data_IF_743498127818
#
_entry.id   IF_743498127818
#
_cell.length_a   1.000
_cell.length_b   1.000
_cell.length_c   1.000
_cell.angle_alpha   90.00
_cell.angle_beta   90.00
_cell.angle_gamma   90.00
#
_symmetry.space_group_name_H-M   'P 1'
#
loop_
_entity.id
_entity.type
_entity.pdbx_description
1 polymer ?
#
# COMPACT_ATOMS: atom_id res chain seq x y z
N UNK A 1 -38.33 27.83 -25.67
CA UNK A 1 -38.00 26.39 -25.14
C UNK A 1 -36.37 26.23 -26.23
N UNK A 2 -35.45 25.71 -25.50
CA UNK A 2 -34.41 24.59 -25.98
C UNK A 2 -33.98 24.00 -24.82
N UNK A 3 -34.19 23.02 -24.69
CA UNK A 3 -33.86 22.28 -23.36
C UNK A 3 -33.10 21.24 -24.31
N UNK A 4 -31.77 21.74 -24.06
CA UNK A 4 -30.27 20.85 -24.66
C UNK A 4 -30.21 20.06 -23.32
N UNK A 5 -30.47 19.26 -22.93
CA UNK A 5 -30.31 17.82 -21.85
C UNK A 5 -29.08 17.22 -22.47
N UNK A 6 -27.74 17.63 -22.41
CA UNK A 6 -26.56 17.46 -23.09
C UNK A 6 -26.14 16.31 -21.61
N UNK A 7 -26.79 15.03 -21.41
CA UNK A 7 -26.45 13.85 -20.89
C UNK A 7 -24.79 14.50 -19.78
N UNK A 8 -24.81 14.09 -18.85
CA UNK A 8 -24.14 14.51 -17.79
C UNK A 8 -22.73 13.31 -17.97
N UNK A 9 -21.63 13.50 -18.70
CA UNK A 9 -20.57 13.26 -18.94
C UNK A 9 -19.98 12.96 -17.41
N UNK A 10 -19.20 12.08 -16.76
CA UNK A 10 -18.46 11.94 -15.73
C UNK A 10 -17.30 12.36 -16.16
N UNK A 11 -17.01 13.69 -16.32
CA UNK A 11 -15.31 14.26 -16.95
C UNK A 11 -14.36 13.70 -15.91
N UNK A 12 -13.26 13.22 -16.57
CA UNK A 12 -12.17 12.73 -15.43
C UNK A 12 -11.19 13.44 -15.21
N UNK A 13 -10.66 13.96 -14.12
CA UNK A 13 -9.91 14.74 -13.57
C UNK A 13 -8.70 15.04 -14.85
N UNK A 14 -8.25 14.35 -15.61
CA UNK A 14 -7.03 14.24 -16.98
C UNK A 14 -7.59 15.21 -17.92
N UNK A 15 -9.14 14.99 -17.89
CA UNK A 15 -10.09 15.77 -19.11
C UNK A 15 -10.19 17.48 -18.61
N UNK A 16 -9.64 17.67 -17.29
CA UNK A 16 -10.28 18.58 -16.41
C UNK A 16 -9.35 19.79 -17.15
N UNK A 17 -8.34 20.09 -17.37
CA UNK A 17 -7.47 20.76 -18.11
C UNK A 17 -7.87 21.21 -19.30
N UNK A 18 -7.93 20.49 -20.27
CA UNK A 18 -8.35 20.31 -21.84
C UNK A 18 -9.53 21.30 -21.89
N UNK A 19 -10.69 20.85 -20.67
CA UNK A 19 -12.15 22.10 -20.70
C UNK A 19 -12.07 23.15 -19.99
N UNK A 20 -11.04 22.91 -18.80
CA UNK A 20 -10.83 24.80 -18.44
C UNK A 20 -10.15 25.91 -19.86
N UNK A 21 -9.46 24.92 -20.41
CA UNK A 21 -8.58 26.18 -21.74
C UNK A 21 -9.96 26.49 -23.00
N UNK A 22 -11.04 25.16 -22.96
CA UNK A 22 -11.94 25.79 -23.79
C UNK A 22 -12.74 26.28 -23.48
N UNK A 23 -12.80 26.41 -22.26
CA UNK A 23 -13.93 27.70 -21.28
C UNK A 23 -13.29 28.36 -21.55
N UNK A 24 -11.76 29.21 -21.48
CA UNK A 24 -11.33 30.39 -21.17
C UNK A 24 -11.17 30.82 -22.88
N UNK A 25 -11.28 29.90 -23.87
CA UNK A 25 -11.40 30.50 -25.36
C UNK A 25 -12.65 31.08 -25.37
N UNK A 26 -13.73 30.33 -24.66
CA UNK A 26 -15.36 30.86 -24.82
C UNK A 26 -15.55 32.21 -24.22
N UNK A 27 -14.73 32.66 -23.44
CA UNK A 27 -14.98 33.88 -22.63
C UNK A 27 -14.25 34.99 -23.24
N UNK A 28 -13.01 34.37 -23.75
CA UNK A 28 -12.28 35.54 -25.00
C UNK A 28 -13.16 35.55 -26.09
N UNK A 29 -14.18 34.82 -26.57
CA UNK A 29 -14.93 34.74 -27.88
C UNK A 29 -15.97 35.99 -27.53
N UNK A 30 -15.78 36.11 -26.39
CA UNK A 30 -17.16 37.00 -26.18
C UNK A 30 -18.47 36.46 -26.21
N UNK A 31 -18.72 35.55 -25.89
CA UNK A 31 -19.85 34.59 -25.93
C UNK A 31 -20.51 34.70 -24.33
N UNK A 32 -19.96 35.35 -23.50
CA UNK A 32 -20.49 35.51 -21.73
C UNK A 32 -20.06 36.78 -21.47
N UNK A 33 -21.41 37.41 -21.27
CA UNK A 33 -20.84 39.24 -20.60
C UNK A 33 -20.49 38.93 -18.99
N UNK A 34 -19.14 38.70 -19.07
CA UNK A 34 -18.78 39.03 -17.78
C UNK A 34 -18.60 40.29 -16.83
N UNK A 35 -18.28 41.11 -17.47
CA UNK A 35 -18.66 42.57 -17.30
C UNK A 35 -19.91 43.54 -17.30
N UNK A 36 -20.53 44.02 -16.87
CA UNK A 36 -21.80 44.24 -16.83
C UNK A 36 -21.51 46.24 -16.71
N UNK A 37 -20.75 46.60 -16.11
CA UNK A 37 -20.24 47.83 -15.92
C UNK A 37 -18.22 48.18 -15.08
N UNK A 38 -18.20 48.82 -15.64
CA UNK A 38 -17.14 49.45 -14.80
C UNK A 38 -16.39 49.00 -13.50
N UNK A 39 -17.42 48.60 -12.72
CA UNK A 39 -17.38 48.39 -11.08
C UNK A 39 -18.15 46.74 -10.92
N UNK A 40 -18.79 46.51 -12.33
CA UNK A 40 -20.02 45.36 -11.82
C UNK A 40 -19.40 44.24 -12.75
N UNK A 41 -19.13 43.05 -12.36
CA UNK A 41 -18.94 41.77 -12.69
C UNK A 41 -19.95 40.98 -12.45
N UNK A 42 -20.68 39.71 -13.22
CA UNK A 42 -20.78 38.58 -13.02
C UNK A 42 -20.69 37.17 -13.13
N UNK A 43 -20.85 36.56 -12.54
CA UNK A 43 -20.64 34.94 -12.92
C UNK A 43 -21.30 34.12 -14.15
N UNK A 44 -21.27 34.11 -15.37
CA UNK A 44 -21.93 33.51 -15.88
C UNK A 44 -22.40 31.78 -16.09
N UNK A 45 -21.73 31.51 -14.78
CA UNK A 45 -21.73 29.99 -14.64
C UNK A 45 -22.44 29.77 -13.34
N UNK A 46 -22.93 30.60 -12.72
CA UNK A 46 -23.98 30.45 -11.33
C UNK A 46 -24.96 31.46 -11.66
N UNK A 47 -26.00 31.49 -12.75
CA UNK A 47 -27.22 32.21 -12.86
C UNK A 47 -28.13 32.40 -11.51
N UNK A 48 -28.48 31.15 -10.61
CA UNK A 48 -29.13 30.79 -9.78
C UNK A 48 -28.87 31.25 -8.12
N UNK A 49 -28.08 32.22 -7.77
CA UNK A 49 -27.70 32.52 -6.61
C UNK A 49 -27.33 33.87 -5.96
N UNK A 50 -28.67 35.00 -5.63
CA UNK A 50 -28.63 36.08 -4.87
C UNK A 50 -27.83 36.60 -5.03
N UNK A 51 -26.58 36.99 -5.49
CA UNK A 51 -25.32 38.05 -6.15
C UNK A 51 -25.60 38.43 -7.10
N UNK A 52 -25.89 38.77 -8.21
CA UNK A 52 -25.64 38.92 -9.16
C UNK A 52 -24.32 39.85 -9.22
N UNK A 53 -24.31 40.62 -8.52
CA UNK A 53 -23.47 41.84 -8.98
C UNK A 53 -22.32 41.19 -7.91
N UNK A 54 -20.91 41.55 -8.55
CA UNK A 54 -19.54 41.29 -7.58
C UNK A 54 -19.14 42.31 -8.39
N UNK A 55 -17.90 43.22 -7.02
CA UNK A 55 -17.00 43.43 -7.48
C UNK A 55 -16.01 42.51 -7.90
N UNK A 56 -14.94 43.27 -8.99
CA UNK A 56 -13.71 42.63 -9.46
C UNK A 56 -13.18 41.69 -8.31
N UNK A 57 -12.36 42.04 -7.41
CA UNK A 57 -12.20 41.39 -6.18
C UNK A 57 -12.70 40.09 -5.95
N UNK A 58 -13.94 40.15 -5.94
CA UNK A 58 -15.30 39.34 -4.86
C UNK A 58 -15.71 38.11 -5.95
N UNK A 59 -15.56 38.67 -7.38
CA UNK A 59 -15.96 37.78 -8.39
C UNK A 59 -14.50 36.57 -8.69
N UNK A 60 -13.41 37.43 -8.44
CA UNK A 60 -12.03 36.87 -8.79
C UNK A 60 -12.02 35.76 -7.60
N UNK A 61 -12.30 36.00 -6.18
CA UNK A 61 -12.04 35.19 -4.97
C UNK A 61 -13.50 34.10 -5.21
N UNK A 62 -14.95 34.58 -5.55
CA UNK A 62 -15.96 33.33 -6.30
C UNK A 62 -15.29 32.41 -7.07
N UNK A 63 -14.95 32.82 -8.28
CA UNK A 63 -14.20 31.85 -9.05
C UNK A 63 -13.32 31.22 -8.86
N UNK A 64 -12.08 31.61 -8.14
CA UNK A 64 -11.31 31.08 -7.37
C UNK A 64 -11.49 29.69 -6.32
N UNK A 65 -12.96 30.17 -5.89
CA UNK A 65 -13.12 29.59 -4.32
C UNK A 65 -14.11 28.67 -4.99
N UNK A 66 -14.74 28.34 -6.34
CA UNK A 66 -15.35 27.49 -6.61
C UNK A 66 -14.43 26.32 -7.54
N UNK A 67 -13.49 26.99 -7.97
CA UNK A 67 -12.37 25.93 -8.97
C UNK A 67 -11.95 25.20 -8.00
N UNK A 68 -11.30 25.10 -7.15
CA UNK A 68 -10.10 24.97 -5.69
C UNK A 68 -11.68 23.66 -4.67
N UNK A 69 -12.62 23.59 -5.42
CA UNK A 69 -13.36 23.03 -4.52
C UNK A 69 -13.72 21.45 -4.49
N UNK A 70 -13.93 20.69 -3.25
CA UNK A 70 -14.08 19.53 -3.75
C UNK A 70 -15.53 18.88 -3.48
N UNK A 71 -16.18 19.80 -3.61
CA UNK A 71 -18.01 19.53 -3.68
C UNK A 71 -18.62 19.59 -4.36
N UNK A 72 -17.71 20.08 -5.84
CA UNK A 72 -18.68 20.60 -7.05
C UNK A 72 -18.00 19.61 -8.14
N UNK A 73 -18.78 19.27 -9.35
CA UNK A 73 -18.37 18.70 -10.38
C UNK A 73 -17.12 19.19 -11.50
N UNK A 74 -15.94 17.98 -11.96
CA UNK A 74 -15.09 18.85 -12.51
C UNK A 74 -15.37 19.49 -13.59
N UNK A 75 -16.59 19.91 -14.41
CA UNK A 75 -17.06 20.83 -15.34
C UNK A 75 -16.85 22.10 -15.09
N UNK A 76 -17.83 22.07 -13.56
CA UNK A 76 -18.09 22.92 -13.04
C UNK A 76 -16.62 24.02 -11.97
N UNK A 77 -16.08 22.92 -11.80
CA UNK A 77 -14.77 23.54 -11.38
C UNK A 77 -13.49 23.95 -12.52
N UNK A 78 -13.51 23.53 -13.59
CA UNK A 78 -12.96 23.70 -14.89
C UNK A 78 -13.46 25.05 -15.21
N UNK A 79 -14.83 25.69 -15.81
CA UNK A 79 -15.55 26.62 -15.64
C UNK A 79 -15.15 27.82 -15.01
N UNK A 80 -14.77 27.42 -13.46
CA UNK A 80 -14.47 28.73 -12.33
C UNK A 80 -12.92 28.91 -12.35
N UNK A 81 -12.10 28.25 -12.71
CA UNK A 81 -10.96 28.44 -12.90
C UNK A 81 -10.95 28.87 -14.23
N UNK A 82 -11.26 28.75 -15.33
CA UNK A 82 -11.09 29.69 -16.67
C UNK A 82 -11.87 31.03 -16.63
N UNK A 83 -12.75 31.31 -15.80
CA UNK A 83 -13.26 32.26 -14.88
C UNK A 83 -12.22 33.15 -14.22
N UNK A 84 -11.19 32.66 -13.29
CA UNK A 84 -10.36 33.18 -12.71
C UNK A 84 -9.07 34.11 -13.44
N UNK A 85 -8.94 33.03 -14.47
CA UNK A 85 -7.53 33.00 -15.31
C UNK A 85 -7.90 33.78 -16.00
N UNK A 86 -8.79 34.29 -16.98
CA UNK A 86 -9.56 35.04 -17.56
C UNK A 86 -9.92 36.39 -16.73
N UNK A 87 -9.92 36.68 -15.71
CA UNK A 87 -10.01 38.08 -15.00
C UNK A 87 -8.58 38.13 -14.87
N UNK A 88 -8.01 37.67 -14.42
CA UNK A 88 -6.70 37.50 -14.07
C UNK A 88 -5.54 38.02 -15.10
N UNK A 89 -5.65 37.36 -16.13
CA UNK A 89 -4.80 37.65 -17.69
C UNK A 89 -5.75 38.65 -18.10
N UNK A 90 -6.93 38.74 -18.71
CA UNK A 90 -7.46 40.08 -20.11
C UNK A 90 -8.21 40.90 -19.20
N UNK A 91 -8.31 40.93 -18.06
CA UNK A 91 -9.43 42.08 -16.97
C UNK A 91 -8.43 42.63 -16.18
N UNK A 92 -7.27 42.01 -15.73
CA UNK A 92 -6.35 43.10 -15.01
C UNK A 92 -5.78 44.11 -15.26
N UNK A 93 -6.08 45.03 -16.07
CA UNK A 93 -5.70 46.15 -16.56
C UNK A 93 -6.58 47.06 -16.22
N UNK A 94 -8.15 46.73 -15.67
CA UNK A 94 -9.62 47.12 -15.72
C UNK A 94 -9.48 47.91 -14.38
N UNK A 95 -9.11 46.94 -13.50
CA UNK A 95 -9.08 47.65 -11.96
C UNK A 95 -8.25 47.87 -11.58
N UNK A 96 -7.41 48.91 -12.21
CA UNK A 96 -6.12 49.18 -11.67
C UNK A 96 -6.17 51.35 -11.85
N UNK A 97 -7.43 51.53 -12.61
CA UNK A 97 -7.62 53.17 -12.70
C UNK A 97 -9.07 53.15 -11.72
N UNK A 98 -9.16 53.07 -10.09
CA UNK A 98 -10.01 53.80 -9.70
C UNK A 98 -9.02 54.89 -9.37
N UNK A 99 -8.64 56.22 -10.19
CA UNK A 99 -8.31 57.45 -9.29
C UNK A 99 -9.28 57.81 -8.40
N UNK A 100 -8.62 58.02 -7.28
CA UNK A 100 -9.52 58.76 -6.37
C UNK A 100 -9.52 60.27 -7.15
N UNK A 101 -10.87 60.39 -7.59
CA UNK A 101 -11.55 62.23 -8.06
C UNK A 101 -11.08 62.63 -6.75
N UNK A 102 -10.51 63.65 -7.13
CA UNK A 102 -10.27 64.55 -6.00
C UNK A 102 -10.86 64.99 -5.01
N UNK A 103 -11.28 63.93 -3.58
CA UNK A 103 -12.18 65.22 -2.45
C UNK A 103 -10.94 65.46 -2.30
N UNK A 104 -12.37 67.19 -2.52
CA UNK A 104 -11.58 68.20 -2.29
C UNK A 104 -10.93 68.49 -0.78
N UNK A 105 -9.49 68.62 -0.75
CA UNK A 105 -8.87 68.47 0.56
C UNK A 105 -10.25 69.75 1.63
N UNK A 106 -10.67 68.54 2.93
CA UNK A 106 -11.67 69.52 3.70
C UNK A 106 -10.41 70.12 4.82
N UNK A 107 -9.08 69.84 4.46
CA UNK A 107 -8.35 70.70 5.65
C UNK A 107 -6.81 71.44 5.29
N UNK A 108 -7.34 72.52 4.13
CA UNK A 108 -6.71 73.60 4.20
C UNK A 108 -7.32 74.94 5.04
N UNK A 109 -7.29 74.04 6.39
CA UNK A 109 -7.89 75.30 7.51
C UNK A 109 -7.89 74.50 8.70
N UNK A 110 -6.28 74.38 8.93
CA UNK A 110 -6.14 74.12 10.25
C UNK A 110 -4.66 74.58 10.44
N UNK A 111 -5.09 76.33 10.65
CA UNK A 111 -4.39 76.80 11.53
C UNK A 111 -3.40 75.31 12.75
N UNK A 112 -2.30 75.47 12.83
CA UNK A 112 -1.80 74.29 14.17
C UNK A 112 -2.22 74.51 15.70
N UNK A 113 -3.72 74.40 15.47
CA UNK A 113 -3.89 75.38 17.29
C UNK A 113 -4.14 73.29 17.78
N UNK A 114 -3.25 73.49 18.74
CA UNK A 114 -3.88 72.39 19.83
C UNK A 114 -4.95 72.43 20.43
N UNK A 115 -5.64 71.17 20.18
CA UNK A 115 -6.62 70.77 20.75
C UNK A 115 -6.76 70.03 22.12
N UNK A 116 -7.70 70.56 23.00
CA UNK A 116 -7.82 69.42 24.19
C UNK A 116 -8.45 68.42 23.82
N UNK A 117 -7.32 67.32 24.73
CA UNK A 117 -7.67 65.85 24.38
C UNK A 117 -8.52 65.44 25.95
N UNK A 118 -9.19 64.22 25.84
CA UNK A 118 -9.78 63.99 24.26
C UNK A 118 -10.90 65.28 24.20
N UNK A 119 -11.37 65.49 22.82
CA UNK A 119 -12.16 66.12 22.22
C UNK A 119 -13.51 66.76 23.05
N UNK A 120 -12.86 68.18 23.59
CA UNK A 120 -13.80 68.91 24.19
C UNK A 120 -15.19 69.81 23.59
N UNK A 121 -16.03 70.31 23.45
CA UNK A 121 -16.78 70.93 23.15
C UNK A 121 -17.07 72.16 24.72
N UNK A 122 -17.19 73.70 24.46
CA UNK A 122 -17.67 73.90 25.65
C UNK A 122 -19.04 74.83 25.05
N UNK A 123 -19.92 74.68 25.73
CA UNK A 123 -21.10 75.65 25.86
C UNK A 123 -21.44 76.50 27.36
N UNK A 124 -21.66 77.86 27.00
CA UNK A 124 -21.77 78.88 27.83
C UNK A 124 -23.70 79.49 27.48
N UNK A 125 -23.71 80.41 28.94
CA UNK A 125 -24.56 80.73 29.06
C UNK A 125 -26.12 80.00 28.50
N UNK A 126 -25.50 78.89 29.92
CA UNK A 126 -26.87 77.53 30.37
C UNK A 126 -27.86 78.70 31.65
N UNK A 127 -29.06 78.51 31.33
CA UNK A 127 -29.99 79.37 32.03
C UNK A 127 -29.71 78.78 33.46
N UNK A 128 -29.48 79.68 34.54
CA UNK A 128 -29.62 79.46 35.78
C UNK A 128 -30.15 79.90 36.59
N UNK A 129 -30.99 79.31 37.93
CA UNK A 129 -32.00 79.93 39.01
C UNK A 129 -31.34 80.07 39.97
N UNK A 130 -31.70 81.07 40.76
CA UNK A 130 -31.17 81.39 42.17
C UNK A 130 -32.19 81.12 42.89
N UNK A 131 -31.06 80.24 43.96
CA UNK A 131 -31.78 79.14 45.13
C UNK A 131 -32.39 80.06 46.21
N UNK A 132 -32.96 79.94 47.18
CA UNK A 132 -33.22 80.86 48.19
C UNK A 132 -32.04 81.04 48.88
N UNK A 133 -30.98 79.51 49.04
CA UNK A 133 -29.69 80.22 49.49
C UNK A 133 -28.81 80.58 48.99
N UNK A 134 -29.24 81.46 48.11
CA UNK A 134 -28.60 82.71 47.51
C UNK A 134 -27.30 81.61 46.27
N UNK A 135 -27.41 80.32 45.96
CA UNK A 135 -26.57 79.67 45.29
C UNK A 135 -27.55 79.23 43.83
N UNK A 136 -26.42 79.61 42.91
CA UNK A 136 -27.38 79.00 41.27
C UNK A 136 -27.68 77.97 41.32
N UNK A 137 -28.56 77.23 40.57
CA UNK A 137 -29.10 75.91 40.12
C UNK A 137 -29.17 76.11 38.90
N UNK A 138 -28.94 75.00 37.93
CA UNK A 138 -28.67 74.48 36.29
C UNK A 138 -29.64 73.38 36.11
N UNK A 139 -29.80 73.46 35.12
CA UNK A 139 -30.54 71.66 34.45
C UNK A 139 -29.34 71.29 34.62
N UNK A 140 -29.71 69.68 34.54
CA UNK A 140 -28.38 68.94 34.63
C UNK A 140 -27.88 68.43 33.28
N UNK A 141 -26.42 68.44 33.33
CA UNK A 141 -26.18 68.13 31.77
C UNK A 141 -26.50 66.94 31.21
N UNK A 142 -26.89 66.24 31.55
CA UNK A 142 -27.88 64.36 31.24
C UNK A 142 -28.79 65.64 30.23
N UNK A 143 -29.61 66.29 30.57
CA UNK A 143 -30.59 67.30 29.59
C UNK A 143 -29.93 67.57 28.55
N UNK A 144 -28.74 68.37 28.95
CA UNK A 144 -28.25 69.07 27.43
C UNK A 144 -27.77 67.97 26.52
N UNK A 145 -27.09 66.90 27.33
CA UNK A 145 -26.56 66.16 26.19
C UNK A 145 -27.83 65.29 25.37
N UNK A 146 -28.93 65.08 26.11
CA UNK A 146 -30.53 64.54 25.49
C UNK A 146 -30.41 65.34 24.10
N UNK A 147 -30.36 66.87 24.17
CA UNK A 147 -30.66 67.60 23.22
C UNK A 147 -29.78 67.64 21.90
N UNK A 148 -28.60 67.45 22.39
CA UNK A 148 -27.56 67.46 21.74
C UNK A 148 -27.48 66.42 20.79
N UNK A 149 -27.70 65.18 21.60
CA UNK A 149 -28.37 64.02 20.36
C UNK A 149 -29.46 64.75 19.67
N UNK A 150 -30.49 64.89 20.17
CA UNK A 150 -31.66 64.90 18.92
C UNK A 150 -31.46 66.11 17.81
N UNK A 151 -30.07 67.11 18.25
CA UNK A 151 -29.66 67.88 16.78
C UNK A 151 -28.89 66.88 16.26
N UNK A 152 -28.38 65.67 16.48
CA UNK A 152 -27.60 64.87 15.59
C UNK A 152 -26.05 64.96 15.83
N UNK A 153 -26.03 65.60 17.15
CA UNK A 153 -24.66 65.60 17.74
C UNK A 153 -24.27 64.11 19.06
N UNK A 154 -23.41 63.45 18.54
CA UNK A 154 -22.81 62.31 19.54
C UNK A 154 -21.87 62.50 20.58
N UNK A 155 -22.38 63.17 21.90
CA UNK A 155 -21.55 63.43 22.45
C UNK A 155 -21.60 62.37 23.53
N UNK A 156 -20.45 61.77 24.31
CA UNK A 156 -20.18 61.12 25.16
C UNK A 156 -20.64 60.92 26.56
N UNK A 157 -20.50 62.35 26.93
CA UNK A 157 -20.58 63.13 28.54
C UNK A 157 -20.78 64.47 28.14
N UNK A 158 -21.66 65.15 29.06
CA UNK A 158 -21.52 66.68 29.25
C UNK A 158 -21.59 66.64 30.62
N UNK A 159 -20.62 67.49 31.17
CA UNK A 159 -20.04 67.65 32.26
C UNK A 159 -20.55 69.52 32.93
N UNK A 160 -21.64 69.77 33.54
CA UNK A 160 -21.93 70.64 34.01
C UNK A 160 -20.73 71.55 34.58
N UNK A 161 -19.89 72.65 34.38
CA UNK A 161 -19.08 73.11 35.94
C UNK A 161 -19.99 74.18 36.88
N UNK A 162 -19.44 73.82 38.13
CA UNK A 162 -19.57 74.31 39.19
C UNK A 162 -18.57 75.06 39.89
N UNK A 163 -19.06 76.27 40.86
CA UNK A 163 -18.42 76.89 41.84
C UNK A 163 -18.66 77.11 42.95
N UNK A 164 -18.01 78.13 43.70
CA UNK A 164 -18.58 77.68 45.40
C UNK A 164 -20.07 78.50 45.34
N UNK A 165 -20.46 79.27 44.02
CA UNK A 165 -21.69 79.85 44.22
C UNK A 165 -22.77 79.41 43.50
N UNK A 166 -22.64 78.01 43.39
CA UNK A 166 -23.53 77.02 42.29
C UNK A 166 -23.15 76.54 40.77
N UNK A 167 -24.14 76.49 40.59
CA UNK A 167 -23.85 76.16 39.06
C UNK A 167 -23.62 77.46 38.36
N UNK A 168 -22.21 77.30 37.26
CA UNK A 168 -21.48 78.34 36.62
C UNK A 168 -22.27 78.93 35.40
N UNK A 169 -23.28 77.93 35.30
CA UNK A 169 -23.95 78.19 33.44
C UNK A 169 -22.80 77.67 32.20
N UNK A 170 -21.62 77.52 32.31
CA UNK A 170 -21.18 76.53 31.68
C UNK A 170 -20.85 74.84 31.71
N UNK A 171 -20.65 74.19 30.48
CA UNK A 171 -20.85 72.87 30.83
C UNK A 171 -19.43 72.54 29.23
N UNK A 172 -19.18 71.47 29.96
CA UNK A 172 -17.68 71.16 28.97
C UNK A 172 -18.54 69.75 28.65
N UNK A 173 -18.39 69.30 27.32
CA UNK A 173 -19.27 68.37 26.32
C UNK A 173 -17.88 67.72 25.94
N UNK A 174 -17.83 66.28 25.80
CA UNK A 174 -16.71 65.68 25.76
C UNK A 174 -17.60 64.69 24.41
N UNK A 175 -16.24 64.85 23.90
CA UNK A 175 -16.77 63.73 22.39
C UNK A 175 -15.36 62.17 22.68
N UNK A 176 -16.00 60.98 21.93
CA UNK A 176 -14.97 60.05 21.84
C UNK A 176 -13.92 60.23 21.27
N UNK A 177 -13.19 59.32 21.64
CA UNK A 177 -11.17 59.65 21.78
C UNK A 177 -10.69 59.16 20.44
N UNK A 178 -11.75 58.92 19.03
CA UNK A 178 -11.27 58.22 17.82
C UNK A 178 -11.57 59.56 16.89
N UNK A 179 -10.89 58.75 15.69
CA UNK A 179 -11.22 60.48 14.55
C UNK A 179 -13.19 60.27 14.49
N UNK A 180 -14.14 59.47 14.60
CA UNK A 180 -14.99 60.21 14.12
C UNK A 180 -15.39 60.73 15.81
N UNK A 181 -15.13 60.70 16.81
CA UNK A 181 -15.09 61.67 17.47
C UNK A 181 -14.80 63.07 17.48
N UNK A 182 -13.66 63.05 17.08
CA UNK A 182 -13.08 64.54 16.70
C UNK A 182 -14.23 65.31 15.44
N UNK A 183 -14.74 64.32 14.25
CA UNK A 183 -15.95 64.88 13.23
C UNK A 183 -17.06 65.36 13.92
N UNK A 184 -17.13 64.63 14.61
CA UNK A 184 -18.41 64.73 16.20
C UNK A 184 -18.66 66.06 16.60
N UNK A 185 -17.11 66.07 17.16
CA UNK A 185 -16.65 67.82 18.01
C UNK A 185 -16.96 69.08 16.86
N UNK A 186 -16.51 68.75 15.95
CA UNK A 186 -16.57 69.32 14.24
C UNK A 186 -17.81 70.23 14.10
N UNK A 187 -18.24 68.90 14.12
CA UNK A 187 -19.69 69.08 13.23
C UNK A 187 -20.77 69.98 14.79
N UNK A 188 -20.43 69.67 16.30
CA UNK A 188 -20.81 70.35 16.93
C UNK A 188 -20.47 71.81 16.99
N UNK A 189 -19.32 72.60 16.97
CA UNK A 189 -19.07 73.64 16.75
C UNK A 189 -19.18 74.51 15.51
N UNK A 190 -19.35 73.96 13.90
CA UNK A 190 -20.11 74.15 12.82
C UNK A 190 -21.62 74.81 13.15
N UNK A 191 -22.22 74.01 14.10
CA UNK A 191 -23.61 73.64 14.34
C UNK A 191 -24.15 75.29 15.15
N UNK A 192 -23.27 75.44 15.90
CA UNK A 192 -23.19 76.70 16.30
C UNK A 192 -22.55 78.29 15.97
N UNK A 193 -21.72 77.64 15.10
CA UNK A 193 -21.36 78.93 13.98
C UNK A 193 -22.47 79.02 13.32
N UNK A 194 -23.29 77.99 12.63
CA UNK A 194 -23.89 78.02 11.86
C UNK A 194 -25.30 79.22 12.48
N UNK A 195 -25.96 78.97 13.60
CA UNK A 195 -27.05 79.56 14.18
C UNK A 195 -25.92 81.06 14.88
N UNK A 196 -25.18 81.18 14.54
CA UNK A 196 -24.75 82.67 15.02
C UNK A 196 -24.32 82.61 16.39
N UNK A 197 -24.20 81.43 17.20
CA UNK A 197 -23.59 80.99 18.73
C UNK A 197 -22.31 80.46 18.95
N UNK A 198 -21.53 80.97 18.06
CA UNK A 198 -20.61 80.47 18.25
C UNK A 198 -18.98 81.25 19.09
N UNK A 199 -18.19 81.35 18.95
CA UNK A 199 -17.07 81.79 20.46
C UNK A 199 -16.91 83.11 19.83
N UNK A 200 -17.02 83.19 17.92
CA UNK A 200 -16.88 84.96 18.28
C UNK A 200 -18.08 85.37 18.80
N UNK A 201 -19.17 85.64 18.31
CA UNK A 201 -20.43 86.05 18.52
C UNK A 201 -20.31 86.03 19.94
N UNK A 202 -20.30 84.92 21.04
CA UNK A 202 -20.09 84.76 22.19
C UNK A 202 -18.97 86.59 22.81
N UNK A 203 -18.06 86.62 22.00
CA UNK A 203 -16.94 87.61 22.52
C UNK A 203 -17.15 88.94 21.51
N UNK A 204 -18.22 88.77 20.92
CA UNK A 204 -18.64 90.45 20.63
C UNK A 204 -20.17 90.80 21.98
N UNK A 205 -19.36 92.22 21.85
CA UNK A 205 -20.28 92.77 23.50
C UNK A 205 -21.43 93.65 22.99
N UNK A 206 -21.70 93.61 21.58
CA UNK A 206 -22.53 94.63 20.78
C UNK A 206 -24.23 94.08 20.41
N UNK A 207 -24.10 92.43 21.07
CA UNK A 207 -25.43 91.61 20.72
C UNK A 207 -26.28 91.43 22.16
N UNK A 208 -27.26 91.37 22.01
CA UNK A 208 -28.40 90.84 23.38
C UNK A 208 -28.12 89.53 22.99
N UNK A 209 -27.51 88.41 24.05
CA UNK A 209 -27.08 87.25 24.47
C UNK A 209 -28.23 86.44 24.87
N UNK A 210 -28.56 85.77 23.69
CA UNK A 210 -29.77 84.69 23.70
C UNK A 210 -29.31 83.69 23.51
N UNK A 211 -29.81 82.66 24.54
CA UNK A 211 -29.75 80.83 23.88
C UNK A 211 -27.93 80.41 24.08
N UNK A 212 -28.47 79.28 23.84
CA UNK A 212 -26.72 78.71 24.55
C UNK A 212 -25.65 78.92 23.26
N UNK A 213 -24.18 78.85 23.79
CA UNK A 213 -23.12 79.33 22.37
C UNK A 213 -22.21 78.25 23.05
N UNK A 214 -21.55 77.62 21.85
CA UNK A 214 -21.03 76.45 22.03
C UNK A 214 -19.75 76.97 20.91
N UNK A 215 -18.65 76.03 21.54
CA UNK A 215 -17.58 75.86 20.55
C UNK A 215 -16.26 74.99 20.58
N UNK A 216 -15.69 73.88 20.00
CA UNK A 216 -14.36 73.47 20.50
C UNK A 216 -13.07 73.87 20.83
N UNK A 217 -12.91 73.07 22.49
CA UNK A 217 -12.23 73.55 22.93
C UNK A 217 -10.55 73.84 22.49
N UNK A 218 -9.91 75.06 22.37
CA UNK A 218 -8.69 74.94 21.87
C UNK A 218 -7.80 75.08 22.53
N UNK A 219 -6.70 75.58 22.65
CA UNK A 219 -5.09 76.18 23.21
C UNK A 219 -5.15 77.49 23.59
N UNK A 220 -6.42 78.30 23.83
CA UNK A 220 -6.28 79.21 23.84
C UNK A 220 -7.84 79.24 25.44
N UNK A 221 -8.45 78.53 25.11
CA UNK A 221 -9.39 78.09 25.84
C UNK A 221 -9.08 76.95 27.07
N UNK A 222 -8.01 76.56 27.10
CA UNK A 222 -6.95 75.95 27.99
C UNK A 222 -6.31 76.72 29.27
N UNK A 223 -5.68 78.04 28.46
CA UNK A 223 -4.95 78.94 28.92
C UNK A 223 -6.05 80.10 29.78
N UNK A 224 -7.17 80.56 29.61
CA UNK A 224 -8.02 81.04 30.56
C UNK A 224 -7.97 80.84 31.93
N UNK A 225 -7.74 82.54 32.30
CA UNK A 225 -8.04 82.05 34.20
C UNK A 225 -9.32 81.91 34.30
N UNK A 226 -9.67 81.16 33.89
CA UNK A 226 -11.08 80.88 34.37
C UNK A 226 -11.66 79.38 34.77
N UNK A 227 -12.80 79.27 35.35
CA UNK A 227 -13.59 78.15 35.88
C UNK A 227 -13.45 77.01 34.22
N UNK A 228 -13.46 77.62 33.52
CA UNK A 228 -13.70 76.19 32.14
C UNK A 228 -11.89 75.94 32.13
N UNK A 229 -10.75 76.95 31.89
CA UNK A 229 -9.50 76.85 31.65
C UNK A 229 -8.81 75.92 32.60
N UNK A 230 -9.09 75.81 34.04
CA UNK A 230 -8.97 75.36 35.49
C UNK A 230 -9.30 73.95 34.85
N UNK A 231 -10.40 74.00 35.30
CA UNK A 231 -10.91 72.18 34.63
C UNK A 231 -10.25 71.67 33.33
N UNK A 232 -9.98 72.24 32.50
CA UNK A 232 -9.45 72.04 31.36
C UNK A 232 -7.74 71.61 31.39
N UNK A 233 -6.77 72.61 32.19
CA UNK A 233 -5.73 72.29 32.62
C UNK A 233 -5.62 70.98 33.85
N UNK A 234 -6.71 70.72 34.94
CA UNK A 234 -6.75 69.53 35.38
C UNK A 234 -6.86 68.50 34.95
N UNK A 235 -7.52 68.01 33.93
CA UNK A 235 -8.21 67.21 33.53
C UNK A 235 -7.63 66.51 32.10
N UNK A 236 -7.16 67.48 31.48
CA UNK A 236 -7.03 67.30 29.97
C UNK A 236 -5.54 67.84 29.64
N UNK A 237 -5.01 67.54 28.26
CA UNK A 237 -3.76 67.64 27.93
C UNK A 237 -3.96 68.28 26.68
N UNK A 238 -2.89 69.11 25.78
CA UNK A 238 -3.13 69.65 24.86
C UNK A 238 -2.64 68.83 23.09
N UNK A 239 -2.98 68.35 22.72
CA UNK A 239 -2.64 67.20 21.12
C UNK A 239 -2.61 67.79 19.75
N UNK A 240 -2.02 67.81 19.09
CA UNK A 240 -2.05 68.14 17.46
C UNK A 240 -2.92 66.99 16.93
N UNK A 241 -3.40 67.64 15.82
CA UNK A 241 -3.58 66.45 15.18
C UNK A 241 -2.71 65.74 14.53
N UNK A 242 -1.92 66.14 13.93
CA UNK A 242 -0.44 65.59 13.41
C UNK A 242 -0.19 64.29 13.76
N UNK A 243 0.18 65.08 15.59
CA UNK A 243 1.06 64.08 16.39
C UNK A 243 0.27 63.20 16.67
N UNK A 244 -1.53 62.97 16.95
CA UNK A 244 -1.87 61.84 17.00
C UNK A 244 -1.82 61.05 16.02
N UNK A 245 -2.17 61.56 14.89
CA UNK A 245 -1.90 60.43 13.49
C UNK A 245 -0.74 59.95 13.74
N UNK A 246 0.35 60.66 14.00
CA UNK A 246 2.18 59.58 13.80
C UNK A 246 1.87 59.22 14.79
N UNK A 247 1.37 59.09 16.32
CA UNK A 247 1.32 58.31 16.93
C UNK A 247 0.49 56.78 16.80
N UNK A 248 -0.30 56.88 16.25
CA UNK A 248 -1.05 55.52 15.92
C UNK A 248 0.06 55.48 14.19
N UNK A 249 0.33 55.91 13.69
CA UNK A 249 1.18 55.51 12.59
C UNK A 249 2.33 54.70 13.31
N UNK A 250 2.98 55.41 14.15
CA UNK A 250 4.01 54.33 14.46
C UNK A 250 3.61 52.97 15.58
N UNK A 251 2.42 53.17 16.11
CA UNK A 251 2.20 51.93 16.74
C UNK A 251 1.55 50.80 15.99
N UNK A 252 0.93 51.57 14.67
CA UNK A 252 0.26 50.58 13.45
C UNK A 252 1.61 49.67 12.66
N UNK A 253 3.07 50.49 12.60
CA UNK A 253 4.08 50.10 12.18
C UNK A 253 4.65 49.28 13.24
N UNK A 254 4.88 49.31 14.32
CA UNK A 254 5.38 48.55 15.53
C UNK A 254 4.78 47.02 15.09
N UNK A 255 3.39 46.84 15.29
CA UNK A 255 2.87 46.23 14.95
C UNK A 255 3.15 44.95 13.81
N UNK A 256 2.95 45.93 12.46
CA UNK A 256 3.45 45.14 11.28
C UNK A 256 4.96 44.65 11.16
N UNK A 257 5.53 45.76 12.46
CA UNK A 257 6.89 44.81 12.21
C UNK A 257 7.21 43.49 12.87
N UNK A 258 6.15 43.68 14.08
CA UNK A 258 6.16 42.03 15.01
C UNK A 258 5.65 41.22 13.91
N UNK A 259 4.71 41.40 13.61
CA UNK A 259 3.81 40.37 12.61
C UNK A 259 4.87 39.72 11.30
N UNK A 260 5.35 40.88 10.73
CA UNK A 260 6.31 40.35 9.58
C UNK A 260 7.11 39.73 10.20
N UNK A 261 8.14 39.82 11.87
CA UNK A 261 9.08 39.41 12.69
C UNK A 261 8.28 37.46 12.75
N UNK A 262 7.22 37.65 13.25
CA UNK A 262 6.75 36.49 13.93
C UNK A 262 6.28 35.59 11.78
N UNK A 263 5.35 35.97 10.96
CA UNK A 263 5.34 35.15 9.73
C UNK A 263 7.14 34.36 9.09
N UNK A 264 8.30 35.07 9.38
CA UNK A 264 9.61 35.28 8.77
C UNK A 264 10.14 33.78 9.94
N UNK A 265 10.08 34.05 11.02
CA UNK A 265 10.39 32.68 11.29
C UNK A 265 9.86 31.69 11.65
N UNK A 266 8.16 31.57 11.27
CA UNK A 266 6.96 30.56 11.02
C UNK A 266 7.77 29.90 9.20
N UNK A 267 7.97 30.92 8.74
CA UNK A 267 8.33 30.47 6.86
C UNK A 267 9.34 29.69 7.23
N UNK A 268 10.64 30.12 7.77
CA UNK A 268 11.96 29.19 8.00
C UNK A 268 11.60 27.99 8.89
N UNK A 269 10.56 27.98 9.72
CA UNK A 269 10.38 26.97 10.77
C UNK A 269 9.85 25.53 9.37
N UNK A 270 8.96 26.55 8.75
CA UNK A 270 8.19 25.23 7.66
C UNK A 270 9.38 24.46 6.49
N UNK A 271 9.93 25.64 5.95
CA UNK A 271 11.25 24.91 5.54
C UNK A 271 11.78 24.03 5.69
N UNK A 272 12.50 24.09 7.07
CA UNK A 272 13.17 23.36 7.88
C UNK A 272 12.41 21.55 8.10
N UNK A 273 10.87 21.69 8.29
CA UNK A 273 10.17 20.96 8.41
C UNK A 273 9.93 19.98 7.32
N UNK A 274 9.81 21.07 5.87
CA UNK A 274 9.55 20.46 4.71
C UNK A 274 11.16 19.71 4.08
N UNK A 275 12.38 20.02 4.68
CA UNK A 275 13.68 19.33 4.20
C UNK A 275 13.94 17.97 5.24
N UNK A 276 12.95 18.06 6.17
CA UNK A 276 12.76 16.71 7.24
C UNK A 276 11.97 15.76 6.61
N UNK A 277 11.07 16.43 6.34
CA UNK A 277 9.62 15.45 5.52
C UNK A 277 10.59 14.75 4.37
N UNK A 278 11.60 15.48 3.58
CA UNK A 278 12.26 14.93 1.92
C UNK A 278 12.93 13.44 2.64
N UNK A 279 13.90 14.05 3.74
CA UNK A 279 15.42 13.25 4.40
C UNK A 279 14.21 12.25 4.78
N UNK A 280 13.14 12.10 5.42
CA UNK A 280 12.34 10.94 6.24
C UNK A 280 12.06 10.32 4.75
N UNK A 281 11.44 10.46 3.44
CA UNK A 281 10.66 10.05 2.61
C UNK A 281 11.79 9.52 1.66
N UNK A 282 13.22 9.99 1.76
CA UNK A 282 13.98 9.27 0.73
C UNK A 282 14.49 8.04 1.82
N UNK A 283 14.84 8.26 3.21
CA UNK A 283 15.09 7.47 4.64
C UNK A 283 14.28 6.45 4.23
N UNK A 284 12.76 5.94 4.19
CA UNK A 284 12.01 5.24 3.90
C UNK A 284 11.98 4.51 2.71
N UNK A 285 12.37 5.38 1.46
CA UNK A 285 12.43 4.42 -0.10
C UNK A 285 13.59 3.65 0.08
N UNK A 286 14.96 4.43 0.49
CA UNK A 286 16.19 3.42 0.71
C UNK A 286 15.94 2.11 1.50
N UNK A 287 15.04 2.41 2.75
CA UNK A 287 14.60 0.80 3.66
C UNK A 287 13.58 -0.32 2.40
N UNK A 288 12.67 0.73 1.56
CA UNK A 288 11.74 -0.29 1.29
C UNK A 288 12.62 -0.93 0.14
N UNK A 289 13.45 -0.47 -0.84
CA UNK A 289 14.79 -0.73 -1.52
C UNK A 289 15.46 -2.15 -1.10
N UNK A 290 15.95 -1.69 0.57
CA UNK A 290 16.58 -3.02 1.02
C UNK A 290 15.89 -4.00 1.58
N UNK A 291 14.53 -4.16 1.60
CA UNK A 291 13.56 -4.61 2.10
C UNK A 291 12.90 -5.74 0.98
N UNK A 292 12.73 -4.83 -0.68
CA UNK A 292 12.78 -6.20 -1.62
C UNK A 292 14.12 -6.69 -1.97
N UNK A 293 15.14 -5.97 -2.06
CA UNK A 293 16.39 -6.58 -2.14
C UNK A 293 16.86 -7.47 -1.28
N UNK A 294 16.11 -8.02 -0.11
CA UNK A 294 16.11 -8.96 0.59
C UNK A 294 15.40 -10.23 0.33
N UNK A 295 13.78 -9.99 0.35
CA UNK A 295 12.97 -10.92 -0.31
C UNK A 295 13.48 -11.25 -1.59
N UNK A 296 14.09 -10.47 -2.22
CA UNK A 296 14.14 -11.37 -3.82
C UNK A 296 15.49 -12.32 -3.44
N UNK A 297 16.34 -11.82 -2.55
CA UNK A 297 17.36 -12.94 -2.35
C UNK A 297 17.12 -13.91 -1.66
N UNK A 298 16.28 -13.93 -0.60
CA UNK A 298 15.30 -15.01 -0.08
C UNK A 298 14.46 -15.79 -0.97
N UNK A 299 13.72 -15.50 -2.03
CA UNK A 299 13.04 -16.00 -2.82
C UNK A 299 14.15 -17.06 -3.84
N UNK A 300 15.06 -16.59 -4.31
CA UNK A 300 15.78 -17.05 -5.19
C UNK A 300 16.36 -18.10 -4.28
N UNK A 301 17.09 -18.37 -3.30
CA UNK A 301 17.24 -18.97 -2.30
C UNK A 301 16.36 -19.98 -2.29
N UNK A 302 15.48 -20.15 -2.20
CA UNK A 302 13.95 -21.12 -1.79
C UNK A 302 14.08 -21.56 -3.03
N UNK A 303 14.13 -21.19 -4.13
CA UNK A 303 13.59 -21.79 -5.19
C UNK A 303 14.98 -22.48 -6.21
N UNK A 304 16.54 -22.25 -5.74
CA UNK A 304 18.02 -22.82 -5.65
C UNK A 304 17.58 -24.59 -5.32
N UNK A 305 16.87 -24.27 -3.85
CA UNK A 305 16.91 -25.33 -2.90
C UNK A 305 15.78 -26.02 -3.12
N UNK A 306 14.69 -25.64 -4.27
CA UNK A 306 13.23 -26.52 -4.80
C UNK A 306 14.36 -27.11 -5.61
N UNK A 307 14.50 -26.27 -6.76
CA UNK A 307 14.96 -27.53 -7.24
C UNK A 307 15.76 -28.66 -7.66
N UNK A 308 16.76 -27.96 -6.68
CA UNK A 308 17.93 -28.98 -5.63
C UNK A 308 17.49 -30.52 -5.59
N UNK A 309 16.33 -30.18 -4.93
CA UNK A 309 15.54 -31.53 -4.13
C UNK A 309 14.95 -31.87 -5.59
N UNK A 310 14.11 -31.30 -6.35
CA UNK A 310 13.62 -31.90 -7.62
C UNK A 310 14.16 -32.69 -8.07
N UNK A 311 15.82 -32.31 -8.91
CA UNK A 311 16.82 -32.69 -9.19
C UNK A 311 17.26 -34.14 -8.85
N UNK A 312 16.86 -34.19 -7.26
CA UNK A 312 17.39 -35.15 -6.35
C UNK A 312 16.58 -36.64 -6.37
N UNK A 313 15.58 -36.15 -6.53
CA UNK A 313 14.28 -37.33 -6.75
C UNK A 313 14.09 -37.97 -7.87
N UNK A 314 14.41 -36.37 -9.08
CA UNK A 314 14.25 -37.17 -10.31
C UNK A 314 14.97 -38.73 -10.53
N UNK A 315 16.63 -37.88 -10.06
CA UNK A 315 17.84 -39.11 -9.90
C UNK A 315 17.43 -40.27 -9.35
N UNK A 316 17.06 -40.11 -7.91
CA UNK A 316 16.52 -41.44 -7.31
C UNK A 316 15.47 -42.35 -8.30
N UNK A 317 14.34 -41.46 -9.04
CA UNK A 317 13.47 -42.37 -9.48
C UNK A 317 13.77 -42.89 -10.65
N UNK A 318 14.78 -42.42 -11.09
CA UNK A 318 15.27 -43.06 -12.74
C UNK A 318 16.33 -44.59 -12.02
N UNK A 319 17.17 -43.87 -11.10
CA UNK A 319 17.80 -45.12 -10.54
C UNK A 319 16.84 -46.22 -9.90
N UNK A 320 15.91 -46.21 -9.29
CA UNK A 320 15.09 -47.04 -8.74
C UNK A 320 14.18 -47.94 -10.11
N UNK A 321 14.00 -47.61 -11.23
CA UNK A 321 13.20 -47.64 -12.19
C UNK A 321 14.37 -48.31 -13.16
N UNK A 322 15.96 -48.20 -13.04
CA UNK A 322 16.48 -49.04 -13.51
C UNK A 322 17.01 -50.39 -13.13
N UNK A 323 16.85 -49.87 -11.83
CA UNK A 323 17.00 -51.50 -10.57
C UNK A 323 15.52 -52.24 -10.40
N UNK A 324 14.91 -51.76 -10.60
CA UNK A 324 13.56 -52.58 -11.32
C UNK A 324 13.15 -53.51 -12.31
N UNK A 325 14.10 -52.52 -13.49
CA UNK A 325 14.32 -53.36 -14.84
C UNK A 325 15.03 -54.43 -14.20
N UNK A 326 16.24 -54.25 -13.96
CA UNK A 326 17.31 -55.80 -13.68
C UNK A 326 16.49 -56.38 -12.94
N UNK A 327 15.91 -56.14 -11.49
CA UNK A 327 15.30 -57.11 -10.82
C UNK A 327 14.50 -57.89 -11.42
N UNK A 328 13.42 -57.11 -12.59
CA UNK A 328 12.70 -58.59 -13.43
C UNK A 328 13.21 -59.45 -14.49
N UNK A 329 14.53 -58.93 -14.89
CA UNK A 329 15.17 -59.65 -15.66
C UNK A 329 15.35 -60.94 -15.08
N UNK A 330 16.67 -60.54 -14.05
CA UNK A 330 16.99 -61.56 -13.19
C UNK A 330 15.73 -62.31 -12.40
N UNK A 331 14.31 -61.72 -12.35
CA UNK A 331 13.34 -62.53 -12.00
C UNK A 331 12.99 -63.73 -13.16
N UNK A 332 13.12 -63.45 -14.45
CA UNK A 332 12.62 -64.23 -15.38
C UNK A 332 13.72 -64.92 -15.37
N UNK A 333 15.30 -64.91 -15.50
CA UNK A 333 15.76 -65.68 -16.01
C UNK A 333 16.12 -67.12 -14.71
N UNK A 334 15.57 -66.85 -13.27
CA UNK A 334 15.75 -67.69 -12.25
C UNK A 334 14.12 -68.44 -12.65
N UNK A 335 13.35 -67.79 -12.86
CA UNK A 335 12.03 -68.43 -13.68
C UNK A 335 12.34 -69.90 -14.55
N UNK A 336 12.97 -69.08 -15.33
CA UNK A 336 13.57 -69.71 -16.97
C UNK A 336 14.42 -70.74 -16.19
N UNK A 337 15.35 -70.98 -15.83
CA UNK A 337 16.29 -71.71 -14.96
C UNK A 337 15.45 -72.62 -14.09
N UNK A 338 14.61 -72.14 -13.17
CA UNK A 338 13.60 -73.33 -12.62
C UNK A 338 12.41 -74.50 -13.39
N UNK A 339 12.31 -73.61 -14.31
CA UNK A 339 11.35 -74.68 -15.76
C UNK A 339 12.42 -75.69 -16.21
N UNK A 340 13.43 -75.19 -16.60
CA UNK A 340 14.91 -75.88 -17.27
C UNK A 340 14.70 -77.00 -16.27
N UNK A 341 15.37 -76.87 -14.52
CA UNK A 341 15.39 -78.02 -13.88
C UNK A 341 14.40 -78.95 -13.54
N UNK A 342 13.14 -78.26 -12.97
CA UNK A 342 12.28 -79.43 -13.43
C UNK A 342 11.88 -80.24 -14.55
N UNK A 343 12.24 -79.76 -15.71
CA UNK A 343 12.30 -80.19 -16.90
C UNK A 343 13.28 -81.54 -16.47
N UNK A 344 14.82 -81.58 -16.24
CA UNK A 344 15.77 -82.35 -16.41
C UNK A 344 15.59 -82.85 -15.35
N UNK A 345 14.93 -83.03 -13.74
CA UNK A 345 14.10 -83.82 -12.48
C UNK A 345 13.59 -84.98 -13.40
N UNK A 346 12.29 -84.45 -13.85
CA UNK A 346 11.63 -85.22 -14.76
C UNK A 346 11.98 -86.06 -15.48
N UNK A 347 13.25 -85.71 -16.51
CA UNK A 347 13.77 -86.91 -16.98
C UNK A 347 14.90 -87.56 -16.16
N UNK A 348 15.79 -87.50 -15.43
CA UNK A 348 16.03 -88.29 -14.50
C UNK A 348 15.55 -89.37 -13.87
N UNK A 349 14.11 -89.09 -13.30
CA UNK A 349 13.05 -89.68 -12.42
C UNK A 349 12.99 -90.68 -13.29
N UNK A 350 12.20 -90.65 -14.92
CA UNK A 350 11.82 -91.36 -15.60
C UNK A 350 13.30 -92.09 -16.30
N UNK A 351 14.42 -91.66 -16.01
CA UNK A 351 15.90 -92.47 -16.78
C UNK A 351 16.20 -93.53 -15.37
N UNK A 352 15.56 -92.93 -14.08
CA UNK A 352 16.07 -93.97 -12.94
C UNK A 352 14.97 -95.11 -13.05
N UNK A 353 13.83 -94.68 -13.45
CA UNK A 353 13.07 -95.76 -13.56
C UNK A 353 12.89 -96.83 -14.85
N UNK A 354 13.31 -96.15 -15.38
CA UNK A 354 13.71 -97.47 -16.53
C UNK A 354 14.88 -98.15 -16.58
N UNK A 355 16.04 -97.60 -15.75
CA UNK A 355 16.92 -97.97 -15.54
C UNK A 355 16.88 -98.98 -14.68
N UNK A 356 16.01 -99.19 -13.39
CA UNK A 356 15.83 -99.72 -12.12
C UNK A 356 14.96 -100.96 -12.68
N UNK A 357 13.58 -100.86 -14.09
CA UNK A 357 13.22 -101.74 -14.86
C UNK A 357 13.96 -102.67 -15.70
N UNK A 358 15.36 -101.84 -16.27
CA UNK A 358 15.91 -103.15 -17.21
C UNK A 358 16.82 -103.65 -16.19
N UNK A 359 17.28 -103.07 -15.29
CA UNK A 359 18.38 -103.94 -14.06
C UNK A 359 17.36 -105.29 -13.45
N UNK A 360 15.85 -105.15 -13.00
CA UNK A 360 15.20 -105.76 -13.23
C UNK A 360 14.79 -107.65 -14.19
N UNK A 361 15.18 -106.73 -15.32
CA UNK A 361 14.72 -107.46 -16.20
C UNK A 361 15.70 -108.14 -16.78
N UNK A 362 17.60 -107.88 -16.13
CA UNK A 362 18.37 -108.62 -16.52
C UNK A 362 18.54 -109.39 -15.13
N UNK A 363 18.17 -108.97 -14.45
CA UNK A 363 18.41 -109.84 -12.72
C UNK A 363 17.70 -111.21 -13.13
N UNK A 364 16.01 -111.16 -14.08
CA UNK A 364 15.23 -111.95 -14.20
C UNK A 364 16.21 -112.98 -15.55
N UNK A 365 16.51 -112.61 -16.55
CA UNK A 365 17.71 -113.00 -17.25
C UNK A 365 18.48 -113.84 -16.69
N UNK A 366 19.63 -113.63 -15.97
CA UNK A 366 20.43 -113.57 -15.04
C UNK A 366 20.12 -114.83 -14.32
N UNK A 367 19.15 -114.94 -13.73
CA UNK A 367 18.89 -116.09 -12.85
C UNK A 367 18.18 -117.21 -13.92
N UNK A 368 17.19 -116.90 -15.18
CA UNK A 368 17.08 -118.47 -16.10
C UNK A 368 17.96 -118.91 -16.75
N UNK A 369 19.40 -117.92 -16.96
CA UNK A 369 20.40 -118.08 -17.39
C UNK A 369 21.20 -119.05 -16.30
N UNK A 370 21.28 -118.78 -15.29
CA UNK A 370 21.45 -119.49 -14.17
C UNK A 370 21.27 -121.11 -13.68
N UNK A 371 19.65 -120.93 -14.03
CA UNK A 371 19.17 -122.49 -14.06
C UNK A 371 19.51 -123.38 -15.27
N UNK A 372 19.46 -122.57 -16.46
CA UNK A 372 19.93 -123.07 -17.63
C UNK A 372 20.98 -123.45 -17.40
N UNK A 373 22.16 -123.46 -17.03
CA UNK A 373 24.17 -123.36 -16.93
C UNK A 373 23.85 -124.58 -15.76
N UNK A 374 22.50 -124.69 -14.76
CA UNK A 374 23.09 -125.72 -13.88
C UNK A 374 22.75 -127.25 -14.73
N UNK A 375 21.05 -126.98 -15.61
CA UNK A 375 20.58 -128.07 -16.18
C UNK A 375 21.65 -128.29 -17.27
N UNK A 376 22.60 -127.45 -17.71
CA UNK A 376 23.45 -128.06 -19.00
C UNK A 376 24.69 -128.92 -17.67
N UNK A 377 24.87 -128.42 -16.86
CA UNK A 377 26.04 -129.07 -16.27
C UNK A 377 25.29 -130.67 -15.52
N UNK A 378 23.88 -130.54 -15.15
CA UNK A 378 23.67 -131.83 -14.78
C UNK A 378 23.56 -132.93 -15.91
N UNK A 379 22.99 -132.15 -17.07
CA UNK A 379 23.66 -132.45 -18.20
C UNK A 379 24.62 -133.46 -19.04
N UNK A 380 25.58 -132.34 -18.61
CA UNK A 380 27.37 -132.64 -19.02
C UNK A 380 27.43 -134.06 -17.82
N UNK A 381 27.21 -133.76 -16.43
CA UNK A 381 27.35 -135.26 -15.61
C UNK A 381 27.10 -135.98 -15.48
N UNK A 382 25.73 -136.21 -16.00
CA UNK A 382 25.15 -137.59 -16.77
C UNK A 382 25.69 -138.05 -18.18
N UNK A 383 26.74 -137.19 -19.08
CA UNK A 383 27.21 -137.48 -20.05
C UNK A 383 28.70 -138.08 -19.36
N UNK A 384 29.20 -137.83 -18.37
CA UNK A 384 30.08 -138.01 -17.95
C UNK A 384 30.16 -139.54 -17.15
N UNK A 385 29.30 -139.61 -16.41
CA UNK A 385 28.82 -141.00 -16.15
C UNK A 385 28.90 -141.80 -16.85
N UNK A 386 27.58 -141.49 -18.01
CA UNK A 386 27.86 -142.89 -19.30
C UNK A 386 29.47 -142.98 -20.03
N UNK A 387 30.41 -141.85 -20.19
CA UNK A 387 31.56 -142.34 -20.67
C UNK A 387 32.74 -143.18 -19.41
N UNK A 388 32.36 -142.96 -18.29
CA UNK A 388 32.75 -142.99 -17.21
C UNK A 388 32.39 -145.01 -16.85
N UNK A 389 30.56 -145.40 -17.34
CA UNK A 389 30.10 -146.72 -17.48
C UNK A 389 30.83 -147.11 -18.76
N UNK A 390 30.83 -146.87 -19.65
CA UNK A 390 31.62 -147.18 -21.16
C UNK A 390 32.90 -147.63 -20.83
N UNK A 391 33.71 -146.74 -20.23
CA UNK A 391 35.60 -147.31 -19.86
C UNK A 391 35.23 -148.38 -19.10
N UNK A 392 34.44 -148.68 -17.68
CA UNK A 392 34.13 -149.97 -17.32
C UNK A 392 34.13 -151.29 -18.17
N UNK A 393 32.83 -151.06 -18.98
CA UNK A 393 32.44 -152.03 -19.73
C UNK A 393 33.57 -152.20 -20.56
N UNK A 394 34.44 -151.21 -20.95
CA UNK A 394 35.35 -151.75 -22.06
C UNK A 394 36.74 -152.02 -21.36
N UNK A 395 36.90 -152.13 -20.23
CA UNK A 395 38.20 -152.81 -19.00
C UNK A 395 37.89 -154.33 -19.16
N UNK A 396 36.13 -154.32 -18.77
CA UNK A 396 35.93 -155.50 -18.02
C UNK A 396 35.84 -156.71 -19.93
N UNK A 397 35.31 -155.77 -21.20
CA UNK A 397 35.54 -156.87 -22.05
C UNK A 397 37.44 -157.00 -22.85
N UNK A 398 38.26 -156.09 -22.23
CA UNK A 398 39.47 -156.12 -22.49
C UNK A 398 39.90 -157.29 -21.39
N UNK A 399 39.54 -157.34 -20.47
CA UNK A 399 40.09 -158.29 -19.29
C UNK A 399 39.75 -159.52 -19.79
N UNK A 400 38.30 -160.12 -20.52
CA UNK A 400 37.71 -160.72 -21.26
C UNK A 400 38.52 -161.91 -22.36
N UNK A 401 39.01 -160.64 -23.27
CA UNK A 401 39.80 -160.97 -23.91
C UNK A 401 41.23 -161.56 -23.88
N UNK A 402 41.75 -161.01 -22.81
CA UNK A 402 43.27 -162.12 -21.95
C UNK A 402 42.70 -163.08 -21.55
N UNK A 403 41.76 -162.89 -21.27
CA UNK A 403 41.67 -164.25 -20.22
C UNK A 403 41.53 -165.73 -21.22
N UNK A 404 40.66 -165.29 -23.03
CA UNK A 404 40.75 -166.17 -23.79
C UNK A 404 41.95 -166.45 -24.38
N UNK A 405 43.07 -165.38 -24.64
CA UNK A 405 44.22 -165.91 -25.19
C UNK A 405 44.91 -167.00 -24.02
N UNK A 406 44.64 -166.82 -23.11
CA UNK A 406 45.84 -167.37 -21.89
C UNK A 406 45.31 -169.03 -22.29
N UNK A 407 43.67 -168.95 -23.18
CA UNK A 407 43.03 -170.50 -22.47
C UNK A 407 43.04 -171.14 -23.85
N UNK A 408 43.47 -170.01 -25.08
CA UNK A 408 44.19 -170.39 -26.21
C UNK A 408 45.52 -171.20 -26.59
N UNK A 409 46.33 -170.24 -25.79
CA UNK A 409 47.96 -170.98 -25.56
C UNK A 409 48.06 -171.95 -24.73
N UNK A 410 47.37 -172.24 -24.35
CA UNK A 410 47.15 -173.20 -22.80
C UNK A 410 46.54 -174.72 -23.98
N UNK A 411 45.79 -174.22 -24.97
CA UNK A 411 45.82 -175.59 -25.98
C UNK A 411 46.56 -175.98 -26.89
N UNK A 412 47.22 -174.63 -27.76
CA UNK A 412 48.23 -174.72 -28.39
C UNK A 412 49.07 -175.40 -27.67
N UNK A 413 49.92 -175.22 -26.40
CA UNK A 413 50.62 -176.46 -26.10
C UNK A 413 50.59 -177.84 -25.82
N UNK A 414 49.34 -178.14 -25.05
CA UNK A 414 48.95 -179.74 -25.57
C UNK A 414 48.45 -180.39 -26.94
N UNK A 415 48.64 -179.59 -27.65
CA UNK A 415 49.02 -180.01 -29.11
C UNK A 415 50.05 -180.44 -29.76
N UNK A 416 51.30 -179.55 -29.51
CA UNK A 416 53.18 -180.07 -29.62
C UNK A 416 53.55 -181.43 -28.79
N UNK A 417 52.48 -181.57 -27.87
CA UNK A 417 53.20 -182.67 -26.80
C UNK A 417 52.44 -184.22 -27.58
N UNK A 418 51.51 -184.01 -28.15
CA UNK A 418 50.52 -185.20 -29.07
C UNK A 418 51.35 -185.44 -30.37
N UNK A 419 51.80 -184.54 -30.93
CA UNK A 419 53.17 -184.99 -32.00
C UNK A 419 54.25 -185.86 -31.58
N UNK A 420 54.78 -185.32 -30.61
CA UNK A 420 56.17 -186.04 -30.27
C UNK A 420 55.98 -187.56 -29.37
N UNK A 421 54.85 -188.11 -29.09
CA UNK A 421 54.82 -189.40 -29.06
C UNK A 421 54.42 -190.31 -30.22
N UNK A 422 54.20 -190.10 -31.21
CA UNK A 422 53.73 -190.55 -32.11
C UNK A 422 54.88 -191.15 -32.97
N UNK A 423 55.73 -191.11 -32.95
CA UNK A 423 57.47 -191.59 -33.67
C UNK A 423 58.16 -192.78 -33.63
N UNK A 424 58.04 -193.72 -32.71
CA UNK A 424 59.17 -194.88 -32.29
C UNK A 424 57.92 -195.98 -32.40
N UNK A 425 58.46 -196.76 -33.15
CA UNK A 425 57.79 -198.62 -32.96
C UNK A 425 56.65 -198.95 -34.28
N UNK A 426 57.49 -198.85 -35.56
CA UNK A 426 56.96 -199.96 -36.18
C UNK A 426 57.79 -200.71 -37.77
N UNK A 427 58.37 -201.41 -38.06
CA UNK A 427 59.44 -202.50 -38.46
C UNK A 427 59.26 -202.59 -40.27
N UNK A 428 59.81 -203.54 -40.88
CA UNK A 428 60.21 -203.96 -41.32
C UNK A 428 59.19 -204.03 -43.36
N UNK A 429 60.33 -204.39 -44.13
CA UNK A 429 60.55 -204.80 -45.47
C UNK A 429 59.36 -204.22 -46.72
N UNK A 430 60.01 -204.12 -47.77
CA UNK A 430 60.14 -204.28 -48.65
C UNK A 430 59.30 -204.88 -49.76
N UNK A 431 59.20 -205.03 -51.13
CA UNK A 431 60.13 -204.24 -52.54
C UNK A 431 59.18 -204.13 -53.51
N UNK A 432 59.36 -202.76 -53.87
CA UNK A 432 59.39 -202.62 -55.73
C UNK A 432 60.07 -201.28 -55.73
#
# INVERSE_FOLDING_TARGET
MDHSSEEDADISDSEMVDYEDRSYEKLKSGNYNVKISDETFTCPYCPKKRKHDYLYKDLLQHASGIGNSSKRSAKEKANHLALAKFLETDLSDVGSQSKPVNGVDPLNVCSDGKFVWPWIGIVVNIPTRRGQDGRSVGESGSKLKDELIRRGLHPTRVQSLWNFRGHSGCALVQFNKNWPGLDNAMAFEKSFEADHHGKKDWNDGNQVKSGLYGWVARSDDHSLNNIIGEHLRKNRDLKTISGLVEEEARKKNLLVSNLTNTIEVKNKHLEEMKERCIETSNFIENLMEEKDRLVQGYNEEIKKIQLSAQYHFQRIFTEHENFKLQLEAQKKELEFLGVDLQKREAKNENDRKALAEEIEKNAMRNSSLQLATLEQQKADDNVRKLAEDQKIEKEELHNKIIQLEKQLDAKQALELEIERLRGTSKCDEAHE
#
